data_IF_853763124921
#
_entry.id   IF_853763124921
#
_cell.length_a   1.000
_cell.length_b   1.000
_cell.length_c   1.000
_cell.angle_alpha   90.00
_cell.angle_beta   90.00
_cell.angle_gamma   90.00
#
_symmetry.space_group_name_H-M   'P 1'
#
loop_
_entity.id
_entity.type
_entity.pdbx_description
1 polymer ?
#
# COMPACT_ATOMS: atom_id res chain seq x y z
N UNK A 1 -10.10 15.24 -8.34
CA UNK A 1 -10.32 14.23 -8.14
C UNK A 1 -10.68 13.19 -9.16
N UNK A 2 -9.96 12.32 -9.71
CA UNK A 2 -10.14 12.01 -10.84
C UNK A 2 -11.46 11.13 -10.81
N UNK A 3 -12.80 10.95 -12.08
CA UNK A 3 -14.16 11.19 -12.03
C UNK A 3 -14.75 9.66 -11.26
N UNK A 4 -13.20 8.49 -11.88
CA UNK A 4 -13.41 7.33 -11.51
C UNK A 4 -13.13 6.77 -9.79
N UNK A 5 -12.62 7.49 -8.88
CA UNK A 5 -11.81 7.06 -7.91
C UNK A 5 -13.16 7.19 -6.67
N UNK A 6 -12.83 5.79 -6.43
CA UNK A 6 -13.83 4.97 -5.07
C UNK A 6 -12.64 5.66 -4.00
N UNK A 7 -12.76 6.24 -2.99
CA UNK A 7 -12.63 6.71 -2.09
C UNK A 7 -13.30 5.93 -0.66
N UNK A 8 -12.70 4.94 -0.15
CA UNK A 8 -12.94 4.38 1.27
C UNK A 8 -13.01 5.22 2.25
N UNK A 9 -13.97 6.04 2.83
CA UNK A 9 -14.57 6.84 4.16
C UNK A 9 -14.71 5.34 5.63
N UNK A 10 -13.41 5.83 6.18
CA UNK A 10 -14.40 4.67 7.32
C UNK A 10 -15.17 5.29 7.96
N UNK A 11 -16.25 4.54 8.74
CA UNK A 11 -17.29 4.85 9.88
C UNK A 11 -16.27 4.81 11.24
N UNK A 12 -17.16 5.59 12.08
CA UNK A 12 -16.65 5.26 13.34
C UNK A 12 -16.24 3.62 14.04
N UNK A 13 -17.14 2.83 14.05
CA UNK A 13 -17.12 1.64 14.11
C UNK A 13 -16.03 1.25 12.69
N UNK A 14 -16.03 0.94 12.11
CA UNK A 14 -14.45 0.91 11.04
C UNK A 14 -13.24 0.93 11.70
N UNK A 15 -13.35 2.22 12.44
CA UNK A 15 -12.27 3.14 12.38
C UNK A 15 -11.29 2.47 13.92
N UNK A 16 -12.78 1.94 14.87
CA UNK A 16 -12.68 1.39 16.26
C UNK A 16 -11.93 -0.28 15.70
N UNK A 17 -12.58 -1.14 15.05
CA UNK A 17 -12.58 -2.32 14.70
C UNK A 17 -10.77 -2.20 14.20
N UNK A 18 -10.90 -1.89 12.72
CA UNK A 18 -10.09 -1.93 11.91
C UNK A 18 -8.59 -1.35 12.47
N UNK A 19 -8.51 -0.06 13.57
CA UNK A 19 -7.53 0.73 14.09
C UNK A 19 -6.74 1.46 12.37
N UNK A 20 -6.13 2.08 12.88
CA UNK A 20 -5.27 3.01 11.88
C UNK A 20 -4.88 2.25 10.89
N UNK A 21 -3.98 1.35 11.17
CA UNK A 21 -3.28 0.00 10.31
C UNK A 21 -4.47 -0.71 9.88
N UNK A 22 -5.13 -1.07 10.06
CA UNK A 22 -6.21 -1.85 9.01
C UNK A 22 -6.71 -0.88 7.99
N UNK A 23 -7.51 0.15 8.18
CA UNK A 23 -8.20 1.13 7.74
C UNK A 23 -7.02 1.33 6.28
N UNK A 24 -5.73 1.73 6.48
CA UNK A 24 -4.94 1.65 5.57
C UNK A 24 -4.38 0.15 4.40
N UNK A 25 -4.77 -0.73 4.94
CA UNK A 25 -4.30 -1.72 4.56
C UNK A 25 -6.02 -2.45 3.25
N UNK A 26 -6.93 -1.80 3.30
CA UNK A 26 -8.07 -2.36 2.80
C UNK A 26 -8.38 -2.61 1.42
N UNK A 27 -7.13 -1.82 0.84
CA UNK A 27 -7.31 -2.12 -0.76
C UNK A 27 -6.52 -3.43 -1.49
N UNK A 28 -7.17 -3.78 -2.35
CA UNK A 28 -6.79 -5.42 -3.11
C UNK A 28 -5.60 -4.93 -3.75
N UNK A 29 -5.39 -3.79 -4.03
CA UNK A 29 -4.16 -3.28 -4.96
C UNK A 29 -3.60 -2.16 -4.79
N UNK A 30 -2.00 -2.26 -3.89
CA UNK A 30 -1.43 -1.49 -3.54
C UNK A 30 -0.57 -0.30 -4.51
N UNK A 31 -0.29 0.61 -4.81
CA UNK A 31 0.98 1.39 -5.00
C UNK A 31 0.92 2.72 -4.13
N UNK A 32 1.99 2.54 -4.11
CA UNK A 32 2.91 3.55 -2.79
C UNK A 32 3.43 4.68 -3.75
N UNK A 33 4.14 5.30 -2.43
CA UNK A 33 5.03 6.36 -2.76
C UNK A 33 6.51 6.61 -2.75
N UNK A 34 7.33 6.91 -3.96
CA UNK A 34 8.98 6.33 -3.31
C UNK A 34 9.36 6.63 -1.98
N UNK A 35 10.35 5.96 -1.72
CA UNK A 35 10.94 6.04 -0.54
C UNK A 35 9.87 6.52 1.18
N UNK A 36 8.58 5.94 0.70
CA UNK A 36 7.37 6.88 1.85
C UNK A 36 7.71 5.58 3.02
N UNK A 37 7.99 5.55 4.21
CA UNK A 37 7.88 5.08 5.38
C UNK A 37 6.58 4.42 5.62
N UNK A 38 5.56 5.40 5.07
CA UNK A 38 4.02 4.96 5.52
C UNK A 38 3.81 3.60 4.35
N UNK A 39 4.53 3.57 3.52
CA UNK A 39 4.04 2.85 1.96
C UNK A 39 4.93 1.16 2.58
N UNK A 40 6.60 1.72 3.09
CA UNK A 40 6.84 0.57 3.55
C UNK A 40 6.73 -0.40 4.49
N UNK A 41 5.64 -0.21 5.46
CA UNK A 41 4.68 -0.28 6.60
C UNK A 41 3.24 -1.34 5.90
N UNK A 42 3.14 -0.65 4.95
CA UNK A 42 2.09 -1.68 4.21
C UNK A 42 2.45 -2.41 3.19
N UNK A 43 4.09 -2.46 2.98
CA UNK A 43 4.37 -3.69 2.44
C UNK A 43 4.56 -4.52 3.01
N UNK A 44 5.34 -4.43 4.65
CA UNK A 44 5.51 -5.09 5.57
C UNK A 44 4.26 -6.05 5.82
N UNK A 45 3.31 -5.09 5.96
CA UNK A 45 1.76 -5.70 6.52
C UNK A 45 1.10 -6.65 5.40
N UNK A 46 1.36 -6.59 4.16
CA UNK A 46 0.81 -7.01 3.18
C UNK A 46 1.62 -8.42 3.00
N UNK A 47 2.80 -8.48 3.15
CA UNK A 47 3.65 -9.65 3.20
C UNK A 47 3.42 -10.37 4.48
N UNK A 48 2.97 -10.52 5.23
CA UNK A 48 2.71 -10.48 6.81
C UNK A 48 1.61 -11.85 6.25
N UNK A 49 0.34 -10.73 5.76
CA UNK A 49 -0.64 -11.39 5.44
C UNK A 49 -0.64 -12.40 4.39
N UNK A 50 0.36 -12.41 3.72
CA UNK A 50 0.60 -12.84 2.68
C UNK A 50 -0.02 -12.94 1.21
N UNK A 51 -0.09 -11.59 1.17
CA UNK A 51 -0.51 -11.08 -0.56
C UNK A 51 0.31 -11.41 -1.30
N UNK A 52 -0.14 -11.06 -2.67
CA UNK A 52 1.32 -11.77 -4.11
C UNK A 52 2.00 -10.63 -4.03
N UNK A 53 2.73 -10.49 -4.13
CA UNK A 53 4.39 -9.60 -4.06
C UNK A 53 3.97 -8.56 -5.38
N UNK A 54 3.20 -9.16 -6.59
CA UNK A 54 2.82 -8.08 -7.74
C UNK A 54 1.62 -7.50 -7.41
N UNK A 55 1.13 -7.55 -6.52
CA UNK A 55 0.02 -6.45 -5.86
C UNK A 55 0.80 -5.40 -4.57
N UNK A 56 1.70 -5.95 -4.12
CA UNK A 56 1.81 -5.23 -3.14
C UNK A 56 3.02 -4.09 -3.12
N UNK A 57 4.34 -4.77 -4.30
CA UNK A 57 5.09 -3.70 -4.53
C UNK A 57 5.82 -2.68 -5.69
N UNK A 58 4.42 -2.07 -5.23
CA UNK A 58 4.67 -0.70 -6.66
C UNK A 58 4.78 0.19 -5.84
N UNK A 59 5.22 1.17 -7.35
CA UNK A 59 5.44 2.50 -6.51
C UNK A 59 4.36 3.47 -7.82
N UNK A 60 4.15 4.38 -7.52
CA UNK A 60 4.27 5.94 -8.80
C UNK A 60 5.83 6.17 -9.34
N UNK A 61 6.05 6.47 -10.30
CA UNK A 61 7.10 7.02 -10.84
C UNK A 61 7.04 8.61 -11.20
N UNK A 62 8.27 9.40 -10.84
CA UNK A 62 7.97 11.01 -10.90
C UNK A 62 7.46 10.99 -12.66
N UNK A 63 6.82 12.38 -12.95
CA UNK A 63 6.53 12.42 -14.45
C UNK A 63 8.24 12.29 -15.55
N UNK A 64 9.29 12.80 -14.71
CA UNK A 64 10.48 12.65 -15.78
C UNK A 64 11.47 12.29 -14.86
N UNK A 65 11.11 10.79 -14.55
CA UNK A 65 12.06 9.89 -13.87
C UNK A 65 12.24 8.99 -15.03
N UNK A 66 13.54 9.09 -15.20
CA UNK A 66 13.65 8.05 -16.66
C UNK A 66 14.25 6.19 -15.45
N UNK A 67 14.57 6.79 -14.83
CA UNK A 67 14.88 5.22 -13.86
C UNK A 67 14.11 4.99 -12.79
N UNK A 68 12.91 4.77 -13.10
CA UNK A 68 11.56 4.07 -11.71
C UNK A 68 11.99 2.59 -11.54
N UNK A 69 12.83 2.58 -9.89
CA UNK A 69 13.18 1.35 -9.92
C UNK A 69 11.92 1.10 -8.90
N UNK A 70 11.10 -0.10 -8.86
CA UNK A 70 10.65 -0.25 -7.90
C UNK A 70 10.53 -0.83 -6.53
N UNK A 71 9.64 -0.93 -5.83
CA UNK A 71 10.38 -1.51 -3.96
C UNK A 71 11.00 -2.75 -4.41
N UNK A 72 11.95 -2.74 -3.70
CA UNK A 72 12.52 -4.61 -3.54
C UNK A 72 11.02 -5.26 -2.79
N UNK A 73 11.27 -6.41 -3.20
CA UNK A 73 10.43 -7.33 -2.58
C UNK A 73 11.43 -8.02 -1.41
N UNK A 74 10.83 -7.75 -0.05
CA UNK A 74 11.23 -7.96 1.20
C UNK A 74 10.77 -9.68 1.29
N UNK A 75 11.21 -11.03 1.50
CA UNK A 75 10.29 -12.07 1.82
C UNK A 75 10.65 -11.86 3.34
N UNK A 76 9.31 -12.54 3.91
CA UNK A 76 9.48 -12.92 5.13
C UNK A 76 10.00 -14.40 5.51
N UNK A 77 10.86 -14.45 6.50
CA UNK A 77 11.35 -15.62 6.85
C UNK A 77 10.64 -15.64 8.43
N UNK A 78 10.28 -16.75 8.86
CA UNK A 78 9.81 -17.52 10.18
C UNK A 78 10.25 -17.99 10.99
#
# INVERSE_FOLDING_TARGET
>A
MLPEMMRFEPTWEDLELLKDGGVAIIDQYFIGTALSTFSFRIHEEREILGFDPKTTYNRFCGDNEKECEQPTHWKIVY
#
